data_IF_034454213041
#
_entry.id   IF_034454213041
#
_cell.length_a   1.000
_cell.length_b   1.000
_cell.length_c   1.000
_cell.angle_alpha   90.00
_cell.angle_beta   90.00
_cell.angle_gamma   90.00
#
_symmetry.space_group_name_H-M   'P 1'
#
loop_
_entity.id
_entity.type
_entity.pdbx_description
1 polymer ?
#
# COMPACT_ATOMS: atom_id res chain seq x y z
N UNK A 1 -41.44 -33.23 -13.01
CA UNK A 1 -40.94 -32.73 -14.12
C UNK A 1 -39.50 -31.93 -14.12
N UNK A 2 -38.90 -32.00 -15.51
CA UNK A 2 -37.97 -32.11 -15.69
C UNK A 2 -37.24 -30.73 -15.43
N UNK A 3 -38.26 -29.56 -15.35
CA UNK A 3 -38.08 -28.14 -14.76
C UNK A 3 -38.00 -28.08 -13.76
N UNK A 4 -38.81 -28.77 -12.97
CA UNK A 4 -38.65 -28.11 -11.52
C UNK A 4 -37.48 -28.39 -11.15
N UNK A 5 -36.58 -29.61 -11.41
CA UNK A 5 -35.37 -30.18 -11.00
C UNK A 5 -34.29 -29.43 -11.79
N UNK A 6 -34.11 -28.70 -12.73
CA UNK A 6 -33.29 -27.64 -13.35
C UNK A 6 -33.28 -26.54 -12.91
N UNK A 7 -34.24 -25.77 -12.26
CA UNK A 7 -34.67 -24.74 -11.63
C UNK A 7 -33.91 -24.43 -10.12
N UNK A 8 -34.39 -26.07 -9.56
CA UNK A 8 -33.74 -26.42 -8.04
C UNK A 8 -32.25 -26.41 -8.00
N UNK A 9 -31.60 -27.08 -9.26
CA UNK A 9 -30.12 -26.61 -9.80
C UNK A 9 -29.67 -25.60 -9.95
N UNK A 10 -30.37 -24.77 -10.78
CA UNK A 10 -29.92 -23.51 -11.21
C UNK A 10 -29.81 -22.48 -9.11
N UNK A 11 -30.86 -22.65 -8.73
CA UNK A 11 -30.77 -22.53 -7.32
C UNK A 11 -30.01 -22.44 -6.27
N UNK A 12 -29.50 -23.70 -6.51
CA UNK A 12 -28.63 -24.46 -5.18
C UNK A 12 -26.92 -24.00 -6.03
N UNK A 13 -26.47 -23.77 -7.57
CA UNK A 13 -25.59 -23.16 -8.12
C UNK A 13 -25.33 -21.32 -7.63
N UNK A 14 -26.15 -20.96 -7.99
CA UNK A 14 -26.74 -19.45 -7.34
C UNK A 14 -26.39 -18.98 -6.12
N UNK A 15 -26.69 -19.91 -5.43
CA UNK A 15 -26.87 -19.69 -3.77
C UNK A 15 -24.95 -20.12 -3.68
N UNK A 16 -24.79 -21.04 -3.58
CA UNK A 16 -23.36 -21.55 -3.59
C UNK A 16 -21.92 -20.15 -3.80
N UNK A 17 -22.78 -19.97 -5.53
CA UNK A 17 -21.73 -18.81 -5.85
C UNK A 17 -21.73 -17.70 -5.02
N UNK A 18 -23.06 -16.94 -4.88
CA UNK A 18 -23.53 -16.06 -3.55
C UNK A 18 -23.37 -16.17 -2.46
N UNK A 19 -23.20 -17.39 -1.52
CA UNK A 19 -22.36 -17.64 -0.39
C UNK A 19 -20.76 -17.32 -0.85
N UNK A 20 -20.19 -18.04 -1.79
CA UNK A 20 -18.48 -17.85 -1.96
C UNK A 20 -18.05 -16.11 -2.25
N UNK A 21 -19.18 -15.69 -2.38
CA UNK A 21 -18.92 -14.44 -3.28
C UNK A 21 -19.20 -13.19 -1.80
N UNK A 22 -20.06 -12.94 -0.99
CA UNK A 22 -20.47 -13.00 0.00
C UNK A 22 -19.08 -13.02 1.17
N UNK A 23 -18.98 -14.58 1.51
CA UNK A 23 -18.10 -15.10 2.27
C UNK A 23 -16.54 -14.22 2.24
N UNK A 24 -15.84 -14.44 0.52
CA UNK A 24 -15.07 -13.71 0.06
C UNK A 24 -15.06 -11.75 0.52
N UNK A 25 -16.18 -11.40 0.06
CA UNK A 25 -15.98 -9.82 0.24
C UNK A 25 -16.13 -9.67 1.92
N UNK A 26 -16.70 -10.65 2.49
CA UNK A 26 -16.57 -10.24 4.14
C UNK A 26 -15.31 -10.43 4.31
N UNK A 27 -14.62 -11.29 3.92
CA UNK A 27 -13.08 -11.68 4.21
C UNK A 27 -12.26 -10.73 4.05
N UNK A 28 -12.52 -9.79 2.79
CA UNK A 28 -11.48 -9.07 2.64
C UNK A 28 -11.73 -7.38 3.31
N UNK A 29 -13.21 -7.42 3.63
CA UNK A 29 -13.39 -6.46 4.51
C UNK A 29 -12.90 -6.77 5.83
N UNK A 30 -13.02 -7.52 6.44
CA UNK A 30 -12.42 -8.09 7.46
C UNK A 30 -11.01 -8.20 8.07
N UNK A 31 -9.83 -8.59 6.66
CA UNK A 31 -8.74 -8.50 6.52
C UNK A 31 -8.02 -6.65 6.27
N UNK A 32 -9.13 -6.40 5.76
CA UNK A 32 -8.91 -4.59 5.72
C UNK A 32 -9.14 -3.62 7.06
N UNK A 33 -10.35 -4.35 7.60
CA UNK A 33 -11.25 -3.22 8.88
C UNK A 33 -10.04 -4.10 10.16
N UNK A 34 -9.53 -5.74 10.23
CA UNK A 34 -8.99 -6.02 11.21
C UNK A 34 -7.52 -5.47 12.15
N UNK A 35 -6.57 -4.66 10.88
CA UNK A 35 -5.32 -4.21 11.44
C UNK A 35 -6.22 -2.74 12.05
N UNK A 36 -6.91 -1.89 11.70
CA UNK A 36 -7.20 -0.53 11.86
C UNK A 36 -8.24 -0.79 13.58
N UNK A 37 -8.67 -1.92 13.37
CA UNK A 37 -9.47 -2.23 14.57
C UNK A 37 -8.56 -2.50 16.20
N UNK A 38 -7.45 -3.08 16.38
CA UNK A 38 -6.40 -3.41 17.28
C UNK A 38 -6.03 -2.04 17.51
N UNK A 39 -5.47 -1.21 16.97
CA UNK A 39 -5.03 0.41 17.06
C UNK A 39 -5.56 1.02 17.51
N UNK A 40 -5.60 1.61 18.89
CA UNK A 40 -5.91 2.70 19.76
C UNK A 40 -6.57 3.72 18.63
N UNK A 41 -7.80 4.12 18.38
CA UNK A 41 -8.11 5.70 17.50
C UNK A 41 -7.49 6.41 18.09
N UNK A 42 -6.35 7.03 17.26
CA UNK A 42 -6.44 9.13 17.28
C UNK A 42 -6.10 9.57 16.65
N UNK A 43 -7.01 10.86 16.37
CA UNK A 43 -7.34 12.07 15.39
C UNK A 43 -5.92 12.15 14.61
N UNK A 44 -4.66 11.91 15.28
CA UNK A 44 -4.00 12.60 14.56
C UNK A 44 -3.04 11.65 13.60
N UNK A 45 -3.00 9.81 14.20
CA UNK A 45 -3.21 9.25 12.88
C UNK A 45 -4.06 8.89 11.79
N UNK A 46 -5.61 8.98 12.18
CA UNK A 46 -6.21 9.01 11.25
C UNK A 46 -6.18 10.23 10.46
N UNK A 47 -5.31 11.57 10.78
CA UNK A 47 -5.38 12.88 9.39
C UNK A 47 -3.61 12.38 9.03
N UNK A 48 -2.66 11.60 9.38
CA UNK A 48 -1.37 11.13 9.22
C UNK A 48 -1.93 9.77 8.01
N UNK A 49 -2.84 9.37 8.13
CA UNK A 49 -3.24 8.48 7.55
C UNK A 49 -3.88 8.84 6.38
N UNK A 50 -4.85 9.48 6.16
CA UNK A 50 -5.75 10.30 5.37
C UNK A 50 -5.19 11.32 4.31
N UNK A 51 -3.58 11.53 4.95
CA UNK A 51 -3.05 13.08 4.25
C UNK A 51 -2.17 11.74 3.48
N UNK A 52 -1.41 10.86 3.93
CA UNK A 52 -0.35 9.65 3.51
C UNK A 52 -1.42 8.72 1.71
N UNK A 53 -2.55 8.82 2.22
CA UNK A 53 -3.41 8.20 1.21
C UNK A 53 -3.66 8.55 0.12
N UNK A 54 -3.74 9.66 0.43
CA UNK A 54 -4.57 11.35 -0.64
C UNK A 54 -3.02 11.40 -1.98
N UNK A 55 -1.85 10.97 -1.43
CA UNK A 55 -0.61 11.26 -2.44
C UNK A 55 0.12 10.07 -2.93
N UNK A 56 0.90 10.90 -4.01
CA UNK A 56 1.38 9.74 -4.54
C UNK A 56 3.09 9.80 -5.21
N UNK A 57 3.35 11.01 -4.28
CA UNK A 57 4.60 11.58 -4.34
C UNK A 57 5.71 10.97 -3.02
N UNK A 58 5.19 10.39 -2.35
CA UNK A 58 6.12 9.59 -1.39
C UNK A 58 6.70 9.87 -0.20
N UNK A 59 6.15 11.24 0.69
CA UNK A 59 6.32 11.78 1.52
C UNK A 59 7.54 11.36 2.73
N UNK A 60 7.95 12.35 2.88
CA UNK A 60 8.98 11.56 4.33
C UNK A 60 7.93 12.03 5.23
N UNK A 61 8.69 11.52 6.62
CA UNK A 61 7.70 12.38 7.76
C UNK A 61 7.67 13.84 8.37
N UNK A 62 8.66 14.49 7.47
CA UNK A 62 9.15 16.10 7.87
C UNK A 62 7.92 16.59 6.83
N UNK A 63 7.46 16.12 5.62
CA UNK A 63 6.56 16.68 4.63
C UNK A 63 5.54 16.57 5.18
N UNK A 64 5.01 15.23 5.88
CA UNK A 64 3.72 14.80 6.14
C UNK A 64 3.39 16.00 7.47
N UNK A 65 4.49 16.24 8.37
CA UNK A 65 4.42 16.81 9.29
C UNK A 65 4.42 18.42 9.05
N UNK A 66 5.07 18.88 7.90
CA UNK A 66 4.65 20.23 7.27
C UNK A 66 3.05 20.56 6.98
N UNK A 67 2.61 19.14 5.91
CA UNK A 67 1.34 19.54 5.32
C UNK A 67 0.14 19.65 6.51
N UNK A 68 0.47 18.85 7.60
CA UNK A 68 -0.52 18.83 8.70
C UNK A 68 -0.83 19.63 9.48
N UNK A 69 0.42 20.33 10.53
CA UNK A 69 0.71 21.55 11.06
C UNK A 69 -0.04 22.58 11.15
N UNK A 70 -0.98 23.09 10.25
CA UNK A 70 -1.81 24.06 10.21
C UNK A 70 -3.40 23.79 10.95
N UNK A 71 -4.04 22.11 10.36
CA UNK A 71 -4.72 21.68 10.82
C UNK A 71 -4.66 21.00 12.18
N UNK A 72 -3.14 21.04 12.56
CA UNK A 72 -3.00 20.30 13.77
C UNK A 72 -1.93 20.78 14.71
N UNK A 73 -1.95 21.78 15.10
CA UNK A 73 -1.15 22.86 15.70
C UNK A 73 -0.66 22.10 16.85
N UNK A 74 -1.10 20.80 17.53
CA UNK A 74 -0.80 20.24 18.47
C UNK A 74 0.24 18.64 18.05
N UNK A 75 0.20 18.60 17.07
CA UNK A 75 0.95 17.37 16.01
C UNK A 75 2.70 17.99 16.16
N UNK A 76 3.37 16.86 16.68
CA UNK A 76 4.56 17.05 16.41
C UNK A 76 5.21 16.60 15.44
N UNK A 77 6.77 16.41 14.66
CA UNK A 77 6.95 15.69 14.37
C UNK A 77 7.64 14.13 15.17
N UNK A 78 7.86 14.24 16.15
CA UNK A 78 8.20 13.02 16.63
C UNK A 78 6.82 11.97 16.89
N UNK A 79 5.56 12.80 17.09
CA UNK A 79 3.99 12.09 16.50
C UNK A 79 4.01 11.22 15.68
N UNK A 80 4.55 12.37 14.08
CA UNK A 80 4.42 11.83 13.31
C UNK A 80 5.01 10.38 12.96
N UNK A 81 6.32 10.60 12.92
CA UNK A 81 7.29 9.46 12.91
C UNK A 81 6.73 8.07 13.71
N UNK A 82 6.21 8.37 14.98
CA UNK A 82 5.97 7.32 15.30
C UNK A 82 4.54 6.76 15.16
N UNK A 83 3.24 7.43 14.77
CA UNK A 83 2.58 7.07 14.03
C UNK A 83 2.80 6.41 12.39
N UNK A 84 3.73 6.75 11.76
CA UNK A 84 4.44 6.21 10.75
C UNK A 84 5.03 5.04 10.74
N UNK A 85 5.34 4.51 12.16
CA UNK A 85 6.31 2.99 12.54
C UNK A 85 5.19 2.09 12.89
N UNK A 86 4.11 2.53 13.69
CA UNK A 86 3.36 1.72 13.86
C UNK A 86 2.37 1.41 12.77
N UNK A 87 2.21 2.42 11.94
CA UNK A 87 1.10 2.13 10.45
C UNK A 87 2.05 1.23 9.64
N UNK A 88 3.41 1.15 9.38
CA UNK A 88 4.30 0.39 8.65
C UNK A 88 4.05 -1.09 9.38
N UNK A 89 4.51 -1.17 10.51
CA UNK A 89 4.61 -2.47 11.21
C UNK A 89 3.67 -3.50 10.91
N UNK A 90 2.34 -2.49 11.34
CA UNK A 90 1.40 -3.41 10.70
C UNK A 90 0.92 -3.41 9.58
N UNK A 91 1.65 -3.10 8.43
CA UNK A 91 1.76 -3.31 7.61
C UNK A 91 0.09 -2.76 6.70
N UNK A 92 -0.18 -1.37 7.56
CA UNK A 92 -1.46 -0.48 6.57
C UNK A 92 -0.55 0.56 5.43
N UNK A 93 1.02 1.05 5.95
CA UNK A 93 1.36 1.67 5.02
C UNK A 93 2.59 0.94 4.28
N UNK A 94 3.31 1.51 3.33
CA UNK A 94 4.75 1.00 3.15
C UNK A 94 5.80 1.60 3.79
N UNK A 95 7.00 1.04 4.25
CA UNK A 95 8.16 2.26 4.41
C UNK A 95 8.87 1.65 3.53
N UNK A 96 9.64 2.65 2.73
CA UNK A 96 10.52 3.00 1.39
C UNK A 96 11.69 3.78 1.90
N UNK A 97 12.60 2.80 2.23
CA UNK A 97 14.07 3.21 3.05
C UNK A 97 15.13 3.28 1.55
N UNK A 98 15.06 4.72 1.13
CA UNK A 98 16.02 4.69 -0.29
C UNK A 98 16.67 6.23 -0.22
N UNK A 99 17.41 7.03 -1.08
CA UNK A 99 18.03 7.98 -1.42
C UNK A 99 18.28 8.79 -0.31
N UNK A 100 18.66 7.79 1.55
CA UNK A 100 18.73 8.32 2.75
C UNK A 100 18.07 8.97 3.31
N UNK A 101 17.04 8.57 3.11
CA UNK A 101 15.51 9.42 3.47
C UNK A 101 14.58 7.80 3.69
N UNK A 102 13.67 7.92 4.77
CA UNK A 102 12.44 7.60 4.63
C UNK A 102 11.19 7.74 3.95
N UNK A 103 10.70 6.93 3.38
CA UNK A 103 9.50 7.42 2.07
C UNK A 103 8.67 6.56 2.53
N UNK A 104 6.97 7.32 2.61
CA UNK A 104 6.39 6.58 3.09
C UNK A 104 5.12 6.27 1.96
N UNK A 105 4.51 5.22 1.63
CA UNK A 105 3.74 5.05 0.56
C UNK A 105 1.93 4.44 1.36
N UNK A 106 0.67 5.28 1.26
CA UNK A 106 -0.13 4.37 1.94
C UNK A 106 -0.67 3.17 0.54
N UNK A 107 -0.27 3.14 -0.52
CA UNK A 107 -0.40 1.91 -1.58
C UNK A 107 0.11 0.66 -1.21
N UNK A 108 -0.30 -0.52 -0.48
CA UNK A 108 0.36 -1.43 -0.27
C UNK A 108 0.33 -2.72 -1.38
N UNK A 109 -0.41 -2.27 -2.29
CA UNK A 109 -0.50 -3.23 -3.11
C UNK A 109 1.28 -3.16 -4.03
N UNK A 110 1.45 -4.21 -4.40
CA UNK A 110 2.65 -4.50 -5.22
C UNK A 110 2.98 -3.80 -6.36
N UNK A 111 3.92 -2.68 -6.64
CA UNK A 111 4.07 -1.78 -7.87
C UNK A 111 5.54 -1.85 -7.60
N UNK A 112 6.34 -0.73 -8.41
CA UNK A 112 7.42 -0.31 -8.79
C UNK A 112 7.68 1.23 -8.71
N UNK A 113 8.86 1.68 -8.09
CA UNK A 113 9.37 2.98 -7.84
C UNK A 113 10.06 3.38 -8.97
N UNK A 114 10.66 4.99 -8.69
CA UNK A 114 11.55 5.14 -9.40
C UNK A 114 12.28 6.71 -8.58
N UNK A 115 13.77 6.17 -8.06
CA UNK A 115 13.56 7.40 -7.57
C UNK A 115 14.96 8.18 -8.05
N UNK A 116 14.81 9.44 -7.72
CA UNK A 116 16.01 10.78 -8.92
C UNK A 116 16.88 10.57 -7.94
N UNK A 117 18.12 10.26 -8.67
CA UNK A 117 19.36 10.52 -7.69
C UNK A 117 20.08 12.29 -7.34
N UNK A 118 19.01 13.11 -8.28
CA UNK A 118 19.55 14.37 -8.32
C UNK A 118 18.85 15.17 -6.68
N UNK A 119 17.38 14.80 -7.13
CA UNK A 119 16.16 15.89 -5.98
C UNK A 119 15.78 14.58 -4.56
N UNK A 120 15.83 13.80 -4.87
CA UNK A 120 15.22 12.39 -3.93
C UNK A 120 13.91 12.11 -3.71
N UNK A 121 13.48 12.90 -4.51
CA UNK A 121 11.78 12.41 -4.86
C UNK A 121 11.69 11.07 -5.18
N UNK A 122 10.88 9.85 -4.79
CA UNK A 122 10.45 9.01 -5.37
C UNK A 122 9.45 9.35 -6.20
N UNK A 123 8.67 8.52 -6.69
CA UNK A 123 7.92 8.38 -7.55
C UNK A 123 7.36 7.21 -7.81
N UNK A 124 5.99 6.87 -8.48
CA UNK A 124 5.43 5.57 -8.52
C UNK A 124 5.73 5.19 -10.24
N UNK A 125 6.50 3.97 -10.41
CA UNK A 125 6.35 3.70 -11.75
C UNK A 125 4.99 2.71 -12.06
N UNK A 126 4.30 3.61 -13.08
CA UNK A 126 3.31 3.09 -14.11
C UNK A 126 3.63 1.51 -14.79
N UNK A 127 3.95 0.97 -14.72
CA UNK A 127 4.46 0.00 -15.23
C UNK A 127 4.22 -1.41 -14.53
N UNK A 128 3.40 -2.92 -14.99
CA UNK A 128 2.93 -3.93 -14.17
C UNK A 128 4.08 -4.82 -13.85
N UNK A 129 3.78 -5.22 -12.60
CA UNK A 129 4.16 -6.20 -12.22
C UNK A 129 4.65 -7.04 -12.75
N UNK A 130 5.95 -7.56 -12.97
CA UNK A 130 6.52 -8.73 -13.48
C UNK A 130 6.73 -10.01 -12.38
N UNK A 131 5.90 -10.63 -12.27
CA UNK A 131 5.72 -12.08 -11.64
C UNK A 131 6.40 -12.92 -12.42
N UNK A 132 6.94 -13.09 -13.43
CA UNK A 132 7.93 -13.81 -14.00
C UNK A 132 9.49 -13.75 -13.24
N UNK A 133 9.79 -12.60 -12.62
CA UNK A 133 11.03 -12.20 -11.37
C UNK A 133 10.87 -12.70 -10.12
N UNK A 134 9.55 -13.34 -9.73
CA UNK A 134 9.44 -14.27 -8.32
C UNK A 134 9.65 -15.70 -9.03
N UNK A 135 9.04 -16.05 -9.85
CA UNK A 135 9.65 -17.22 -10.90
C UNK A 135 11.09 -17.45 -10.72
N UNK A 136 11.55 -16.62 -11.65
CA UNK A 136 13.31 -16.98 -11.62
C UNK A 136 13.87 -17.14 -10.74
N UNK A 137 13.74 -15.90 -9.92
CA UNK A 137 14.30 -15.95 -8.82
C UNK A 137 14.07 -17.40 -7.77
N UNK A 138 13.24 -18.16 -7.54
CA UNK A 138 12.95 -19.70 -7.32
C UNK A 138 13.80 -20.30 -7.55
N UNK A 139 14.31 -20.26 -9.20
CA UNK A 139 15.24 -21.22 -9.53
C UNK A 139 16.94 -21.52 -8.85
N UNK A 140 17.25 -20.31 -8.17
CA UNK A 140 18.35 -20.00 -7.81
C UNK A 140 18.24 -19.95 -5.53
N UNK A 141 16.85 -20.10 -5.26
CA UNK A 141 16.71 -20.19 -4.23
C UNK A 141 16.57 -21.10 -3.08
N UNK A 142 17.24 -21.62 -1.91
CA UNK A 142 16.58 -22.93 -1.40
C UNK A 142 15.46 -22.55 -0.46
N UNK A 143 14.37 -21.57 -0.73
CA UNK A 143 13.63 -20.95 0.15
C UNK A 143 12.05 -20.63 -0.77
N UNK A 144 11.19 -20.21 -0.26
CA UNK A 144 9.94 -19.89 -1.21
C UNK A 144 10.22 -18.32 -1.20
N UNK A 145 10.16 -17.95 -2.76
CA UNK A 145 10.08 -16.33 -3.06
C UNK A 145 8.71 -15.69 -3.14
N UNK A 146 8.07 -15.01 -1.98
CA UNK A 146 6.48 -14.65 -1.95
C UNK A 146 6.25 -13.08 -2.95
N UNK A 147 7.38 -12.21 -3.15
CA UNK A 147 7.32 -11.15 -3.84
C UNK A 147 8.44 -10.75 -4.30
N UNK A 148 8.71 -9.47 -5.26
CA UNK A 148 9.78 -8.64 -5.44
C UNK A 148 9.94 -6.93 -5.18
N UNK A 149 10.56 -6.40 -5.25
CA UNK A 149 10.41 -4.82 -4.93
C UNK A 149 11.71 -4.49 -5.69
N UNK A 150 11.33 -3.80 -6.58
CA UNK A 150 12.01 -2.53 -7.27
C UNK A 150 11.95 -1.52 -7.55
N UNK A 151 13.68 -0.34 -7.04
CA UNK A 151 13.34 1.03 -7.45
C UNK A 151 14.33 0.79 -8.55
N UNK A 152 13.67 1.38 -9.76
CA UNK A 152 14.69 2.49 -10.52
C UNK A 152 15.15 3.66 -10.06
N UNK A 153 16.34 4.01 -10.69
CA UNK A 153 17.39 5.25 -10.38
C UNK A 153 17.72 5.99 -11.16
N UNK A 154 17.55 7.24 -11.46
CA UNK A 154 17.93 8.42 -12.26
C UNK A 154 17.83 10.14 -12.03
N UNK A 155 17.44 10.45 -13.07
CA UNK A 155 17.13 11.84 -13.09
C UNK A 155 15.53 11.92 -13.53
N UNK A 156 14.58 12.37 -12.52
CA UNK A 156 13.56 13.01 -13.15
C UNK A 156 13.22 14.32 -14.01
N UNK A 157 12.07 14.24 -15.00
CA UNK A 157 11.92 15.31 -15.92
C UNK A 157 12.53 16.76 -15.29
N UNK A 158 11.51 16.94 -14.20
CA UNK A 158 12.07 17.92 -13.55
C UNK A 158 13.17 18.78 -13.18
N UNK A 159 14.29 17.55 -13.12
CA UNK A 159 15.95 18.25 -12.75
C UNK A 159 16.55 17.98 -14.47
N UNK A 160 15.93 17.16 -15.12
CA UNK A 160 16.83 17.22 -16.49
C UNK A 160 16.27 18.72 -17.27
N UNK A 161 14.97 19.01 -16.82
CA UNK A 161 14.73 20.35 -17.53
C UNK A 161 15.45 21.94 -16.91
N UNK A 162 15.90 21.36 -15.77
CA UNK A 162 16.60 22.68 -14.68
C UNK A 162 18.08 22.74 -15.10
N UNK A 163 18.60 22.39 -16.17
CA UNK A 163 19.72 22.90 -17.05
C UNK A 163 19.77 24.31 -17.31
#
# INVERSE_FOLDING_TARGET
SRRKKFFKKLRKRLDISFKKYIITVTIIIIERMVPMALIKRSRQREAILSELCGRTDHPTAEELYLSLKEELPNLSLGTVYRNLSLLSEEGIILKLSCGGADHFDGNTAQHYHFLCNRCGRLYDLPMPVFKELDREAQKYLPCSADYHRLTFYGICQNCMEKH
#
